data_IF_637840305834
#
_entry.id   IF_637840305834
#
_cell.length_a   1.000
_cell.length_b   1.000
_cell.length_c   1.000
_cell.angle_alpha   90.00
_cell.angle_beta   90.00
_cell.angle_gamma   90.00
#
_symmetry.space_group_name_H-M   'P 1'
#
loop_
_entity.id
_entity.type
_entity.pdbx_description
1 polymer ?
#
# COMPACT_ATOMS: atom_id res chain seq x y z
N UNK A 1 41.02 34.06 39.16
CA UNK A 1 40.94 32.95 38.98
C UNK A 1 39.79 31.81 37.95
N UNK A 2 39.97 31.78 36.42
CA UNK A 2 39.45 30.48 35.72
C UNK A 2 40.72 29.94 35.60
N UNK A 3 40.81 28.58 34.61
CA UNK A 3 39.23 27.85 34.73
C UNK A 3 40.06 26.11 35.16
N UNK A 4 38.43 25.74 35.20
CA UNK A 4 38.74 24.32 34.26
C UNK A 4 37.40 24.01 33.88
N UNK A 5 37.68 23.72 31.71
CA UNK A 5 36.72 23.47 30.64
C UNK A 5 37.04 22.50 30.61
N UNK A 6 35.67 20.92 30.71
CA UNK A 6 35.84 20.25 29.38
C UNK A 6 34.51 20.45 28.92
N UNK A 7 34.36 20.87 27.82
CA UNK A 7 33.30 20.41 27.29
C UNK A 7 33.01 19.18 26.42
N UNK A 8 31.23 18.80 26.28
CA UNK A 8 31.25 18.13 25.04
C UNK A 8 29.78 18.37 24.51
N UNK A 9 29.75 19.29 23.44
CA UNK A 9 28.64 19.21 22.92
C UNK A 9 28.45 18.29 21.29
N UNK A 10 27.43 17.51 21.36
CA UNK A 10 26.85 16.89 19.81
C UNK A 10 25.87 16.17 20.47
N UNK A 11 25.07 15.51 19.72
CA UNK A 11 24.54 15.87 18.40
C UNK A 11 22.84 15.91 18.41
N UNK A 12 21.84 16.59 18.02
CA UNK A 12 21.41 16.53 16.26
C UNK A 12 20.20 15.11 16.35
N UNK A 13 19.26 15.78 15.81
CA UNK A 13 18.17 15.73 15.21
C UNK A 13 18.08 13.97 14.62
N UNK A 14 17.16 13.46 14.67
CA UNK A 14 16.70 11.98 14.08
C UNK A 14 15.69 11.12 15.22
N UNK A 15 14.81 11.70 15.66
CA UNK A 15 13.89 10.83 15.85
C UNK A 15 12.23 11.10 15.42
N UNK A 16 12.48 10.56 14.13
CA UNK A 16 11.22 10.20 13.18
C UNK A 16 11.01 8.81 13.42
N UNK A 17 11.00 8.01 14.64
CA UNK A 17 12.21 6.58 14.40
C UNK A 17 10.99 5.55 13.82
N UNK A 18 10.75 4.49 12.95
CA UNK A 18 10.39 3.71 12.79
C UNK A 18 8.83 2.88 12.66
N UNK A 19 8.05 3.31 12.05
CA UNK A 19 7.07 2.81 12.08
C UNK A 19 7.47 1.00 12.37
N UNK A 20 6.62 0.60 13.65
CA UNK A 20 6.79 -0.83 13.27
C UNK A 20 6.12 -1.51 12.24
N UNK A 21 6.39 -2.94 11.68
CA UNK A 21 6.22 -3.56 11.02
C UNK A 21 4.39 -3.80 10.98
N UNK A 22 4.31 -4.18 12.27
CA UNK A 22 2.79 -4.98 12.62
C UNK A 22 2.03 -3.07 12.59
N UNK A 23 2.22 -2.11 12.79
CA UNK A 23 1.73 -0.35 12.24
C UNK A 23 1.46 -0.63 11.02
N UNK A 24 2.35 -0.80 10.10
CA UNK A 24 2.48 -0.74 8.90
C UNK A 24 1.69 -1.36 8.13
N UNK A 25 1.12 -2.79 8.65
CA UNK A 25 -0.01 -3.94 8.15
C UNK A 25 -1.11 -3.65 8.99
N UNK A 26 -1.13 -2.87 10.32
CA UNK A 26 -2.49 -2.80 10.52
C UNK A 26 -3.18 -1.58 10.02
N UNK A 27 -2.24 -0.49 9.43
CA UNK A 27 -2.62 0.61 8.83
C UNK A 27 -2.90 -0.02 7.02
N UNK A 28 -2.41 -0.95 6.69
CA UNK A 28 -2.35 -1.54 5.51
C UNK A 28 -3.73 -2.04 5.38
N UNK A 29 -4.78 -2.70 6.10
CA UNK A 29 -5.34 -3.46 6.43
C UNK A 29 -6.80 -2.48 6.52
N UNK A 30 -6.44 -1.26 7.42
CA UNK A 30 -7.93 -0.40 7.73
C UNK A 30 -7.69 0.01 6.15
N UNK A 31 -6.92 0.77 5.76
CA UNK A 31 -6.72 0.94 4.59
C UNK A 31 -7.69 0.81 3.31
N UNK A 32 -7.53 -0.96 3.20
CA UNK A 32 -7.69 -1.96 2.03
C UNK A 32 -9.17 -2.33 2.86
N UNK A 33 -9.64 -2.21 3.89
CA UNK A 33 -10.61 -2.83 4.30
C UNK A 33 -12.05 -1.12 4.05
N UNK A 34 -11.74 -0.84 4.47
CA UNK A 34 -12.64 0.46 5.25
C UNK A 34 -12.42 1.48 4.23
N UNK A 35 -11.55 2.05 4.42
CA UNK A 35 -10.93 3.47 3.63
C UNK A 35 -11.51 3.54 2.00
N UNK A 36 -10.88 2.77 1.52
CA UNK A 36 -10.59 2.65 0.03
C UNK A 36 -12.04 1.71 -0.79
N UNK A 37 -12.59 1.02 0.43
CA UNK A 37 -13.78 0.65 -0.21
C UNK A 37 -14.87 1.29 -0.07
N UNK A 38 -14.86 2.71 1.26
CA UNK A 38 -16.10 3.48 1.59
C UNK A 38 -15.70 4.55 0.35
N UNK A 39 -14.54 5.14 -0.33
CA UNK A 39 -14.28 6.03 -0.99
C UNK A 39 -14.69 5.48 -2.80
N UNK A 40 -14.71 4.43 -3.20
CA UNK A 40 -14.91 3.52 -4.29
C UNK A 40 -16.94 3.86 -4.11
N UNK A 41 -17.33 3.79 -2.76
CA UNK A 41 -18.74 3.28 -2.56
C UNK A 41 -19.01 5.39 -3.21
N UNK A 42 -19.05 5.65 -2.41
CA UNK A 42 -18.92 7.37 -2.56
C UNK A 42 -19.29 7.76 -3.80
N UNK A 43 -17.83 7.71 -4.94
CA UNK A 43 -17.59 7.97 -6.12
C UNK A 43 -18.57 7.40 -7.09
N UNK A 44 -19.28 6.39 -7.25
CA UNK A 44 -20.24 5.51 -7.22
C UNK A 44 -21.73 6.64 -7.62
N UNK A 45 -21.61 7.36 -6.05
CA UNK A 45 -23.01 8.04 -6.25
C UNK A 45 -23.12 9.40 -7.38
N UNK A 46 -21.19 9.84 -7.30
CA UNK A 46 -21.22 11.10 -8.21
C UNK A 46 -21.08 10.87 -9.53
N UNK A 47 -20.99 9.19 -9.61
CA UNK A 47 -20.79 9.25 -11.33
C UNK A 47 -21.97 10.27 -12.40
N UNK A 48 -22.60 11.12 -12.50
CA UNK A 48 -22.72 11.88 -13.47
C UNK A 48 -22.76 13.31 -14.15
N UNK A 49 -21.07 13.76 -13.31
CA UNK A 49 -20.36 14.83 -13.84
C UNK A 49 -18.89 14.21 -13.83
N UNK A 50 -18.73 14.77 -14.87
CA UNK A 50 -17.47 14.60 -15.65
C UNK A 50 -16.04 14.23 -14.65
N UNK A 51 -15.33 13.32 -15.72
CA UNK A 51 -13.58 12.91 -14.76
C UNK A 51 -13.20 12.91 -13.41
N UNK A 52 -14.56 12.02 -12.77
CA UNK A 52 -14.30 11.48 -11.63
C UNK A 52 -13.37 10.20 -11.72
N UNK A 53 -12.03 10.28 -10.63
CA UNK A 53 -11.56 8.87 -10.66
C UNK A 53 -12.36 7.99 -10.75
N UNK A 54 -11.80 7.16 -11.61
CA UNK A 54 -12.41 5.54 -11.81
C UNK A 54 -11.90 5.25 -10.89
N UNK A 55 -12.76 4.10 -9.81
CA UNK A 55 -12.63 2.96 -8.95
C UNK A 55 -13.28 1.74 -9.38
N UNK A 56 -12.18 0.89 -10.76
CA UNK A 56 -12.51 -0.45 -10.86
C UNK A 56 -13.02 -1.83 -10.06
N UNK A 57 -12.57 -1.64 -8.90
CA UNK A 57 -13.09 -1.93 -7.65
C UNK A 57 -13.16 -1.87 -6.40
N UNK A 58 -14.24 -2.51 -5.65
CA UNK A 58 -15.53 -2.08 -4.34
C UNK A 58 -15.52 -2.70 -3.07
N UNK A 59 -14.34 -4.57 -3.45
CA UNK A 59 -14.62 -5.40 -2.53
C UNK A 59 -12.98 -5.23 -1.82
N UNK A 60 -13.02 -5.54 -0.45
CA UNK A 60 -11.67 -5.39 0.83
C UNK A 60 -10.33 -5.94 -0.17
N UNK A 61 -10.62 -7.52 -0.75
CA UNK A 61 -9.99 -8.23 -1.48
C UNK A 61 -9.25 -7.91 -2.34
N UNK A 62 -10.41 -7.06 -3.66
CA UNK A 62 -10.07 -6.81 -4.61
C UNK A 62 -8.72 -5.71 -4.64
N UNK A 63 -9.13 -4.88 -3.95
CA UNK A 63 -7.85 -3.37 -3.26
C UNK A 63 -6.85 -4.64 -2.31
N UNK A 64 -6.70 -5.62 -1.99
CA UNK A 64 -5.66 -6.34 -0.70
C UNK A 64 -4.60 -7.10 -2.34
N UNK A 65 -5.77 -7.61 -3.53
CA UNK A 65 -4.96 -7.96 -3.67
C UNK A 65 -4.33 -6.92 -5.05
N UNK A 66 -4.66 -5.75 -5.61
CA UNK A 66 -4.34 -5.25 -6.76
C UNK A 66 -2.43 -4.34 -6.41
N UNK A 67 -3.15 -4.29 -4.52
CA UNK A 67 -1.52 -3.66 -4.12
C UNK A 67 -0.61 -4.76 -4.06
N UNK A 68 -0.59 -5.93 -3.24
CA UNK A 68 -0.11 -7.05 -3.52
C UNK A 68 0.57 -7.58 -4.81
N UNK A 69 -0.34 -7.19 -5.55
CA UNK A 69 0.31 -7.65 -6.68
C UNK A 69 1.23 -6.51 -7.67
N UNK A 70 0.74 -5.48 -6.91
CA UNK A 70 1.63 -4.30 -7.71
C UNK A 70 3.11 -4.48 -6.59
N UNK A 71 3.41 -4.82 -5.44
CA UNK A 71 4.66 -4.27 -4.73
C UNK A 71 4.91 -6.01 -5.27
N UNK A 72 4.69 -6.73 -5.65
CA UNK A 72 5.25 -8.07 -5.55
C UNK A 72 5.55 -8.30 -7.24
N UNK A 73 5.53 -6.94 -8.11
CA UNK A 73 5.50 -7.29 -9.63
C UNK A 73 5.08 -8.09 -10.34
N UNK A 74 3.47 -9.06 -9.66
CA UNK A 74 3.35 -10.38 -10.36
C UNK A 74 2.22 -10.75 -9.40
N UNK A 75 1.97 -12.19 -9.37
CA UNK A 75 0.95 -12.40 -8.31
C UNK A 75 1.42 -12.68 -7.35
N UNK A 76 0.68 -12.50 -6.34
CA UNK A 76 1.59 -11.89 -4.79
C UNK A 76 1.60 -13.37 -4.21
N UNK A 77 0.30 -14.81 -4.22
CA UNK A 77 0.18 -16.27 -3.84
C UNK A 77 1.69 -16.85 -4.53
N UNK A 78 2.34 -16.42 -5.30
CA UNK A 78 4.06 -16.51 -5.66
C UNK A 78 5.25 -16.51 -4.76
N UNK A 79 4.64 -14.78 -3.91
CA UNK A 79 5.81 -14.54 -3.55
C UNK A 79 5.25 -14.58 -2.12
N UNK A 80 4.43 -14.39 -1.26
CA UNK A 80 3.88 -14.42 -0.57
C UNK A 80 2.72 -15.45 0.31
N UNK A 81 3.29 -16.21 1.71
CA UNK A 81 2.43 -17.25 2.04
C UNK A 81 1.05 -17.00 2.50
N UNK A 82 0.37 -17.52 1.84
CA UNK A 82 -1.24 -16.73 2.20
C UNK A 82 -0.99 -17.39 4.41
N UNK A 83 -1.84 -16.64 5.49
CA UNK A 83 -2.54 -14.93 4.61
C UNK A 83 -1.41 -14.10 4.18
N UNK A 84 -1.33 -13.35 3.33
CA UNK A 84 -0.39 -12.37 2.91
C UNK A 84 -0.35 -11.35 4.31
N UNK A 85 -1.12 -10.86 5.00
CA UNK A 85 -0.51 -10.20 6.22
C UNK A 85 0.45 -10.49 7.56
N UNK A 86 0.29 -11.71 7.16
CA UNK A 86 1.25 -12.31 8.41
C UNK A 86 2.74 -12.80 7.67
N UNK A 87 2.49 -12.56 6.46
CA UNK A 87 4.02 -12.54 5.87
C UNK A 87 4.73 -11.60 5.08
N UNK A 88 4.01 -10.36 5.61
CA UNK A 88 4.58 -9.25 4.70
C UNK A 88 5.73 -8.83 5.37
N UNK A 89 7.43 -8.59 5.22
CA UNK A 89 8.30 -7.80 6.11
C UNK A 89 7.88 -6.17 6.01
N UNK A 90 8.86 -5.67 6.57
CA UNK A 90 8.68 -4.41 6.89
C UNK A 90 8.74 -3.47 5.71
N UNK A 91 9.27 -4.13 4.65
CA UNK A 91 9.73 -3.17 3.34
C UNK A 91 8.23 -3.05 2.82
N UNK A 92 7.82 -4.20 2.68
CA UNK A 92 6.54 -4.34 1.68
C UNK A 92 4.97 -4.05 2.26
N UNK A 93 5.64 -3.90 3.85
CA UNK A 93 4.14 -3.25 4.50
C UNK A 93 4.07 -1.87 4.18
N UNK A 94 5.43 -1.31 4.65
CA UNK A 94 5.30 0.08 4.00
C UNK A 94 5.33 0.65 2.81
N UNK A 95 5.58 0.04 1.93
CA UNK A 95 5.78 0.12 0.39
C UNK A 95 3.60 -0.18 0.16
N UNK A 96 3.33 -0.65 0.95
CA UNK A 96 1.66 -1.35 0.97
C UNK A 96 0.63 -0.17 1.21
N UNK A 97 1.33 0.49 2.31
CA UNK A 97 0.33 1.77 3.00
C UNK A 97 0.77 3.03 1.98
N UNK A 98 2.38 3.17 1.18
CA UNK A 98 2.52 4.44 0.60
C UNK A 98 1.76 3.94 -0.56
N UNK A 99 1.67 3.09 -1.32
CA UNK A 99 0.88 2.86 -2.18
C UNK A 99 -0.65 2.98 -2.01
N UNK A 100 -1.05 1.88 -0.83
CA UNK A 100 -2.87 2.82 -0.63
C UNK A 100 -3.02 4.50 -0.55
N UNK A 101 -1.92 5.02 0.30
CA UNK A 101 -1.99 6.34 0.39
C UNK A 101 -2.12 7.29 -0.94
N UNK A 102 -1.69 6.74 -1.71
CA UNK A 102 -0.95 7.36 -3.18
C UNK A 102 -2.35 7.09 -4.12
N UNK A 103 -2.80 5.73 -3.96
CA UNK A 103 -4.26 5.61 -4.65
C UNK A 103 -5.23 6.79 -4.38
N UNK A 104 -5.34 6.54 -2.63
CA UNK A 104 -6.20 7.44 -2.29
C UNK A 104 -6.29 9.02 -2.84
N UNK A 105 -4.97 9.49 -2.42
CA UNK A 105 -4.68 10.93 -3.24
C UNK A 105 -4.79 11.32 -4.94
N UNK A 106 -5.19 9.84 -5.46
CA UNK A 106 -5.02 9.99 -7.10
C UNK A 106 -3.71 10.25 -7.79
N UNK A 107 -2.22 10.01 -6.87
CA UNK A 107 -1.11 10.09 -7.58
C UNK A 107 -1.10 9.17 -8.14
N UNK A 108 -1.71 7.74 -8.15
CA UNK A 108 -1.60 7.02 -9.34
C UNK A 108 -3.01 6.25 -9.65
N UNK A 109 -3.21 5.43 -10.63
CA UNK A 109 -3.72 5.37 -11.43
C UNK A 109 -4.67 3.63 -10.81
N UNK A 110 -5.93 3.68 -10.34
CA UNK A 110 -6.16 2.45 -9.82
C UNK A 110 -6.29 1.34 -10.91
N UNK A 111 -7.49 1.79 -11.99
CA UNK A 111 -7.52 1.13 -13.47
C UNK A 111 -6.39 0.49 -13.99
N UNK A 112 -5.05 1.35 -13.88
CA UNK A 112 -3.68 0.96 -14.35
C UNK A 112 -3.18 -0.33 -13.75
N UNK A 113 -3.13 -0.58 -12.03
CA UNK A 113 -2.59 -1.27 -11.58
C UNK A 113 -3.59 -2.57 -11.44
N UNK A 114 -5.42 -2.00 -11.77
CA UNK A 114 -5.86 -3.10 -11.68
C UNK A 114 -5.34 -3.87 -13.12
N UNK A 115 -4.98 -3.23 -14.39
CA UNK A 115 -5.16 -3.79 -15.14
C UNK A 115 -3.85 -4.79 -15.27
N UNK A 116 -2.75 -3.87 -14.59
CA UNK A 116 -1.60 -5.03 -14.48
C UNK A 116 -1.50 -6.65 -13.62
N UNK A 117 -2.11 -6.11 -12.79
CA UNK A 117 -2.64 -7.18 -11.99
C UNK A 117 -3.42 -8.25 -12.36
N UNK A 118 -4.71 -7.54 -13.22
CA UNK A 118 -5.01 -9.12 -14.47
C UNK A 118 -3.86 -9.58 -14.91
N UNK A 119 -3.36 -8.62 -15.96
CA UNK A 119 -2.32 -9.33 -16.74
C UNK A 119 -1.11 -10.53 -16.07
N UNK A 120 -0.23 -10.30 -14.64
CA UNK A 120 0.08 -10.91 -14.18
C UNK A 120 -0.63 -12.31 -13.64
N UNK A 121 -1.71 -12.01 -13.19
CA UNK A 121 -2.44 -13.23 -13.08
C UNK A 121 -3.14 -14.25 -14.11
N UNK A 122 -3.34 -13.34 -14.96
CA UNK A 122 -3.89 -14.29 -16.57
C UNK A 122 -2.65 -14.95 -17.15
N UNK A 123 -1.03 -14.28 -17.17
CA UNK A 123 0.20 -15.18 -17.76
C UNK A 123 0.09 -17.03 -16.49
N UNK A 124 -0.31 -16.38 -15.61
CA UNK A 124 -0.31 -18.08 -14.59
C UNK A 124 -1.25 -19.01 -15.51
N UNK A 125 -2.82 -18.69 -15.76
CA UNK A 125 -3.45 -19.32 -16.22
C UNK A 125 -2.99 -20.10 -17.92
N UNK A 126 -2.08 -19.30 -18.06
CA UNK A 126 -1.73 -19.86 -19.99
C UNK A 126 -0.60 -20.67 -19.42
N UNK A 127 0.41 -20.35 -18.44
CA UNK A 127 1.57 -21.45 -18.47
C UNK A 127 1.01 -22.99 -17.23
N UNK A 128 -0.45 -23.00 -17.47
CA UNK A 128 -0.78 -24.60 -16.84
C UNK A 128 -0.64 -25.30 -18.02
N UNK A 129 0.12 -26.24 -18.19
CA UNK A 129 0.77 -27.23 -19.06
C UNK A 129 -0.21 -28.63 -18.69
#
# INVERSE_FOLDING_TARGET
MLPKNTANQKKSSDAKGMSSTAESIQEYLTLTRDVMPSLAKQVKVEQGKGSVKKWPVQHDHCFQRIVLDTICEGAWYEFIKAPAYQHLNATQAKAAVSLCRRIINGQVDLTQLNESSLKWRQKQHTFSF
#
